data_IF_828229045118
#
_entry.id   IF_828229045118
#
_cell.length_a   1.000
_cell.length_b   1.000
_cell.length_c   1.000
_cell.angle_alpha   90.00
_cell.angle_beta   90.00
_cell.angle_gamma   90.00
#
_symmetry.space_group_name_H-M   'P 1'
#
loop_
_entity.id
_entity.type
_entity.pdbx_description
1 polymer ?
#
# COMPACT_ATOMS: atom_id res chain seq x y z
N UNK A 1 -11.89 -50.94 2.80
CA UNK A 1 -13.35 -50.38 3.21
C UNK A 1 -13.16 -50.18 4.78
N UNK A 2 -13.04 -49.36 5.24
CA UNK A 2 -12.98 -48.90 6.67
C UNK A 2 -13.20 -47.72 6.89
N UNK A 3 -14.73 -47.08 7.25
CA UNK A 3 -14.62 -45.42 8.01
C UNK A 3 -14.30 -45.63 9.45
N UNK A 4 -13.38 -44.40 10.00
CA UNK A 4 -13.41 -44.14 11.05
C UNK A 4 -13.35 -42.36 10.60
N UNK A 5 -14.61 -42.03 11.01
CA UNK A 5 -15.13 -40.45 11.47
C UNK A 5 -15.11 -40.28 13.16
N UNK A 6 -13.49 -39.80 13.35
CA UNK A 6 -13.77 -39.31 14.79
C UNK A 6 -13.34 -37.87 14.84
N UNK A 7 -14.55 -37.06 15.01
CA UNK A 7 -15.14 -35.94 15.54
C UNK A 7 -14.39 -36.24 17.39
N UNK A 8 -13.16 -34.99 17.43
CA UNK A 8 -12.82 -35.02 18.68
C UNK A 8 -13.16 -33.69 19.54
N UNK A 9 -14.09 -33.71 20.37
CA UNK A 9 -15.10 -32.50 21.32
C UNK A 9 -14.06 -31.76 22.00
N UNK A 10 -14.35 -30.36 22.59
CA UNK A 10 -13.64 -29.20 22.80
C UNK A 10 -13.09 -29.52 24.13
N UNK A 11 -11.25 -29.00 24.32
CA UNK A 11 -11.23 -28.33 26.00
C UNK A 11 -11.05 -26.99 25.80
N UNK A 12 -10.99 -26.37 26.70
CA UNK A 12 -11.05 -25.02 27.10
C UNK A 12 -9.69 -24.87 27.61
N UNK A 13 -8.90 -24.13 26.91
CA UNK A 13 -7.89 -23.57 27.53
C UNK A 13 -7.53 -21.99 27.41
N UNK A 14 -8.13 -21.54 28.00
CA UNK A 14 -8.42 -19.83 27.83
C UNK A 14 -6.88 -20.09 28.76
N UNK A 15 -6.19 -19.47 28.04
CA UNK A 15 -4.65 -18.84 27.68
C UNK A 15 -5.24 -17.28 27.01
N UNK A 16 -5.61 -16.58 28.76
CA UNK A 16 -5.40 -15.41 28.25
C UNK A 16 -4.25 -14.68 28.37
N UNK A 17 -3.91 -14.37 27.30
CA UNK A 17 -2.36 -13.80 26.89
C UNK A 17 -2.49 -12.31 27.90
N UNK A 18 -1.85 -12.20 28.56
CA UNK A 18 -1.50 -10.44 29.56
C UNK A 18 -1.26 -9.80 28.29
N UNK A 19 -2.43 -8.71 28.40
CA UNK A 19 -2.52 -7.57 27.42
C UNK A 19 -1.44 -6.96 28.22
N UNK A 20 -0.32 -6.92 27.65
CA UNK A 20 0.79 -5.79 27.97
C UNK A 20 0.04 -4.85 27.78
N UNK A 21 -0.76 -3.50 28.26
CA UNK A 21 -0.86 -1.96 28.45
C UNK A 21 1.01 -1.43 28.90
N UNK A 22 1.85 -1.55 27.54
CA UNK A 22 2.65 -0.61 27.73
C UNK A 22 2.41 0.81 27.53
N UNK A 23 2.32 1.53 28.25
CA UNK A 23 1.57 3.22 28.88
C UNK A 23 1.20 3.33 27.52
N UNK A 24 -0.18 3.91 27.55
CA UNK A 24 -0.75 4.95 26.69
C UNK A 24 0.22 6.24 26.78
N UNK A 25 0.55 6.44 25.15
CA UNK A 25 1.39 7.92 25.44
C UNK A 25 0.14 8.41 24.75
N UNK A 26 -0.36 9.46 25.71
CA UNK A 26 -1.36 10.59 25.47
C UNK A 26 -0.36 11.52 24.67
N UNK A 27 -0.39 11.58 22.94
CA UNK A 27 -0.67 12.40 22.06
C UNK A 27 0.09 12.29 21.22
N UNK A 28 0.50 10.71 20.50
CA UNK A 28 0.37 10.56 19.24
C UNK A 28 -0.51 9.87 18.31
N UNK A 29 -1.55 10.72 18.17
CA UNK A 29 -2.19 10.69 16.82
C UNK A 29 -1.64 10.79 15.78
N UNK A 30 -0.26 10.07 15.56
CA UNK A 30 0.31 10.55 14.50
C UNK A 30 -0.71 9.85 13.57
N UNK A 31 -1.76 11.49 12.58
CA UNK A 31 -1.84 11.36 11.94
C UNK A 31 -1.30 11.00 10.36
N UNK A 32 -2.03 9.64 10.51
CA UNK A 32 -1.47 8.96 8.88
C UNK A 32 -1.50 10.00 8.01
N UNK A 33 -0.17 10.82 7.46
CA UNK A 33 -0.85 11.68 6.35
C UNK A 33 -1.63 11.06 5.23
N UNK A 34 -2.06 11.73 4.89
CA UNK A 34 -3.21 11.18 4.07
C UNK A 34 -2.47 11.38 2.56
N UNK A 35 -1.64 10.23 2.06
CA UNK A 35 -1.14 10.40 1.12
C UNK A 35 -1.92 10.53 0.06
N UNK A 36 -2.19 11.23 -0.84
CA UNK A 36 -3.21 11.40 -1.72
C UNK A 36 -2.55 10.51 -3.16
N UNK A 37 -3.89 9.58 -3.74
CA UNK A 37 -2.84 8.74 -4.42
C UNK A 37 -2.69 9.41 -5.90
N UNK A 38 -1.21 8.89 -6.73
CA UNK A 38 -0.79 9.60 -7.74
C UNK A 38 -0.34 8.29 -8.85
N UNK A 39 -0.79 8.81 -9.81
CA UNK A 39 0.01 8.14 -11.14
C UNK A 39 1.44 8.61 -11.30
N UNK A 40 2.52 7.63 -11.26
CA UNK A 40 4.00 8.20 -11.76
C UNK A 40 4.40 7.47 -12.83
N UNK A 41 4.51 8.42 -13.70
CA UNK A 41 5.45 7.89 -14.86
C UNK A 41 6.39 8.17 -14.62
N UNK A 42 8.13 6.76 -14.98
CA UNK A 42 9.08 7.12 -15.27
C UNK A 42 9.26 7.24 -16.68
N UNK A 43 10.39 8.98 -16.58
CA UNK A 43 11.09 8.81 -18.10
C UNK A 43 12.78 8.58 -17.51
N UNK A 44 13.16 7.62 -18.41
CA UNK A 44 14.77 7.34 -18.23
C UNK A 44 15.57 8.55 -18.47
N UNK A 45 15.19 9.06 -19.69
CA UNK A 45 15.37 10.75 -19.60
C UNK A 45 15.10 11.52 -20.09
N UNK A 46 14.92 12.63 -19.84
CA UNK A 46 13.78 14.15 -20.05
C UNK A 46 14.99 15.41 -20.95
N UNK A 47 14.15 16.34 -21.40
CA UNK A 47 15.11 17.36 -21.57
C UNK A 47 15.53 18.31 -20.49
N UNK A 48 15.06 17.68 -19.75
CA UNK A 48 16.06 18.72 -18.43
C UNK A 48 16.80 18.13 -17.77
N UNK A 49 16.76 16.60 -17.39
CA UNK A 49 17.22 15.90 -16.81
C UNK A 49 18.04 14.40 -18.00
N UNK A 50 19.07 14.25 -17.41
CA UNK A 50 19.82 13.31 -18.30
C UNK A 50 19.46 11.58 -17.81
N UNK A 51 19.21 11.83 -16.24
CA UNK A 51 18.84 10.93 -15.62
C UNK A 51 17.62 10.70 -14.90
N UNK A 52 16.57 9.97 -14.77
CA UNK A 52 15.23 9.35 -14.19
C UNK A 52 14.51 10.39 -13.68
N UNK A 53 13.64 10.75 -14.14
CA UNK A 53 12.71 11.63 -14.29
C UNK A 53 11.20 11.23 -13.94
N UNK A 54 10.37 11.65 -12.81
CA UNK A 54 8.90 11.36 -13.45
C UNK A 54 7.61 11.98 -13.03
N UNK A 55 7.22 11.95 -14.07
CA UNK A 55 6.04 12.62 -14.52
C UNK A 55 4.50 12.12 -13.39
N UNK A 56 4.23 13.25 -12.63
CA UNK A 56 2.99 12.96 -11.38
C UNK A 56 1.63 13.56 -12.03
N UNK A 57 0.66 12.56 -11.56
CA UNK A 57 -0.61 13.07 -12.02
C UNK A 57 -1.44 12.74 -11.14
N UNK A 58 -2.32 13.55 -10.75
CA UNK A 58 -3.45 13.38 -9.68
C UNK A 58 -4.02 12.12 -9.58
N UNK A 59 -5.17 12.10 -8.82
CA UNK A 59 -6.08 11.00 -8.68
C UNK A 59 -7.13 10.86 -9.79
N UNK A 60 -6.93 10.27 -10.85
CA UNK A 60 -8.16 10.83 -11.80
C UNK A 60 -8.24 9.44 -12.60
N UNK A 61 -9.02 9.47 -13.99
CA UNK A 61 -9.24 8.86 -15.25
C UNK A 61 -7.90 9.27 -16.40
N UNK A 62 -7.13 8.52 -16.87
CA UNK A 62 -6.22 8.63 -17.89
C UNK A 62 -6.34 7.93 -19.15
N UNK A 63 -6.34 8.27 -20.33
CA UNK A 63 -6.02 7.61 -21.52
C UNK A 63 -4.52 6.91 -21.75
N UNK A 64 -3.94 6.09 -21.90
CA UNK A 64 -2.57 5.74 -22.26
C UNK A 64 -1.87 6.55 -22.99
N UNK A 65 -2.42 6.91 -24.15
CA UNK A 65 -2.14 7.81 -25.20
C UNK A 65 -2.09 9.17 -24.73
N UNK A 66 -2.68 9.89 -23.95
CA UNK A 66 -2.87 11.21 -23.31
C UNK A 66 -1.26 11.50 -22.67
N UNK A 67 -1.06 10.54 -21.95
CA UNK A 67 -0.15 10.26 -21.13
C UNK A 67 1.30 9.93 -21.82
N UNK A 68 1.29 9.19 -22.90
CA UNK A 68 2.28 8.76 -23.66
C UNK A 68 2.73 9.99 -24.47
N UNK A 69 1.24 11.25 -25.22
CA UNK A 69 1.84 11.99 -25.45
C UNK A 69 2.43 14.02 -24.19
N UNK A 70 2.10 13.42 -23.13
CA UNK A 70 2.56 14.01 -22.18
C UNK A 70 4.40 13.64 -21.87
N UNK A 71 4.21 12.21 -21.93
CA UNK A 71 5.65 11.45 -21.59
C UNK A 71 6.81 12.46 -22.97
N UNK A 72 6.07 12.04 -24.17
CA UNK A 72 6.85 12.38 -25.30
C UNK A 72 7.27 14.15 -25.39
N UNK A 73 6.51 14.53 -24.68
CA UNK A 73 6.69 16.52 -24.55
C UNK A 73 8.11 16.70 -23.46
N UNK A 74 8.27 15.87 -22.67
CA UNK A 74 8.99 16.22 -21.67
C UNK A 74 10.27 15.46 -21.78
N UNK A 75 10.61 14.05 -22.44
CA UNK A 75 11.53 13.19 -23.38
C UNK A 75 12.21 14.46 -23.95
#
# INVERSE_FOLDING_TARGET
>A
MGMACLTMTEMEATSTSPVHQNGDIPGSANSVKQIEPVLQVYLYHSLGQAEGEYLKFPSGEYVAEEICVAASKAC
#
